data_IF_003984573331
#
_entry.id   IF_003984573331
#
_cell.length_a   1.000
_cell.length_b   1.000
_cell.length_c   1.000
_cell.angle_alpha   90.00
_cell.angle_beta   90.00
_cell.angle_gamma   90.00
#
_symmetry.space_group_name_H-M   'P 1'
#
loop_
_entity.id
_entity.type
_entity.pdbx_description
1 polymer ?
#
# COMPACT_ATOMS: atom_id res chain seq x y z
N UNK A 1 -2.93 -13.72 10.45
CA UNK A 1 -1.62 -13.72 11.36
C UNK A 1 -2.00 -12.39 12.66
N UNK A 2 -2.51 -13.04 13.59
CA UNK A 2 -2.48 -11.93 14.95
C UNK A 2 -1.21 -12.12 15.84
N UNK A 3 -0.96 -10.86 15.60
CA UNK A 3 0.33 -10.26 16.12
C UNK A 3 0.27 -9.88 17.48
N UNK A 4 -0.91 -9.73 18.22
CA UNK A 4 -1.09 -9.58 19.98
C UNK A 4 -1.00 -11.08 20.55
N UNK A 5 -1.44 -11.96 19.96
CA UNK A 5 -1.28 -13.46 20.54
C UNK A 5 0.18 -13.63 20.95
N UNK A 6 0.31 -14.21 22.03
CA UNK A 6 1.68 -14.91 22.56
C UNK A 6 2.02 -16.26 22.20
N UNK A 7 1.70 -16.55 20.47
CA UNK A 7 2.17 -17.23 19.82
C UNK A 7 3.75 -16.84 18.93
N UNK A 8 4.42 -17.72 18.51
CA UNK A 8 5.77 -17.89 17.81
C UNK A 8 6.06 -16.68 16.39
N UNK A 9 5.82 -15.45 17.08
CA UNK A 9 5.99 -13.76 16.38
C UNK A 9 7.69 -13.52 16.57
N UNK A 10 8.35 -14.47 17.27
CA UNK A 10 9.70 -13.98 17.35
C UNK A 10 10.72 -13.68 16.07
N UNK A 11 10.33 -14.65 14.91
CA UNK A 11 10.71 -14.21 13.52
C UNK A 11 10.34 -13.05 13.10
N UNK A 12 8.89 -12.40 13.37
CA UNK A 12 8.45 -11.30 12.72
C UNK A 12 8.75 -10.10 13.71
N UNK A 13 9.98 -10.30 14.97
CA UNK A 13 10.41 -9.03 16.11
C UNK A 13 11.54 -8.77 15.01
N UNK A 14 12.16 -9.55 14.16
CA UNK A 14 13.45 -9.07 13.90
C UNK A 14 13.46 -7.79 12.76
N UNK A 15 14.38 -6.67 12.81
CA UNK A 15 13.64 -5.52 12.04
C UNK A 15 14.34 -6.11 10.38
N UNK A 16 13.23 -5.71 9.59
CA UNK A 16 13.52 -6.05 8.00
C UNK A 16 12.85 -4.86 7.69
N UNK A 17 13.43 -4.98 6.43
CA UNK A 17 13.24 -3.94 5.28
C UNK A 17 11.75 -4.13 4.65
N UNK A 18 10.77 -2.84 5.07
CA UNK A 18 9.23 -3.00 4.72
C UNK A 18 9.21 -2.10 3.34
N UNK A 19 8.38 -2.42 2.13
CA UNK A 19 8.00 -1.75 1.04
C UNK A 19 7.08 -1.11 1.65
N UNK A 20 6.61 0.04 1.62
CA UNK A 20 5.14 0.70 2.02
C UNK A 20 4.65 1.41 0.62
N UNK A 21 4.06 1.15 -0.20
CA UNK A 21 3.33 1.99 -1.38
C UNK A 21 1.75 2.68 -0.96
N UNK A 22 1.71 3.82 -0.64
CA UNK A 22 0.57 4.63 -0.61
C UNK A 22 0.00 5.46 -1.59
N UNK A 23 -0.40 6.89 -1.42
CA UNK A 23 -0.83 7.38 -2.58
C UNK A 23 -0.19 8.08 -3.73
N UNK A 24 1.04 8.19 -3.13
CA UNK A 24 1.96 8.43 -4.53
C UNK A 24 3.10 7.39 -4.26
N UNK A 25 3.12 7.00 -5.80
CA UNK A 25 4.38 5.82 -5.85
C UNK A 25 5.11 6.76 -7.19
N UNK A 26 6.78 6.84 -6.90
CA UNK A 26 7.51 7.37 -7.67
C UNK A 26 8.75 6.17 -8.03
N UNK A 27 8.95 5.91 -9.00
CA UNK A 27 9.64 4.41 -9.58
C UNK A 27 11.33 4.86 -9.25
N UNK A 28 11.35 6.09 -9.53
CA UNK A 28 12.75 6.68 -9.57
C UNK A 28 13.11 6.49 -8.28
N UNK A 29 12.41 6.69 -7.33
CA UNK A 29 12.81 7.21 -5.62
C UNK A 29 12.49 5.92 -4.87
N UNK A 30 12.03 4.87 -5.36
CA UNK A 30 11.69 3.86 -4.76
C UNK A 30 12.21 3.56 -3.14
N UNK A 31 13.18 2.90 -3.85
CA UNK A 31 14.39 2.41 -2.53
C UNK A 31 14.36 3.56 -1.11
N UNK A 32 14.58 4.70 -1.50
CA UNK A 32 14.60 6.19 -0.74
C UNK A 32 13.07 6.40 -0.06
N UNK A 33 12.34 6.16 -0.81
CA UNK A 33 10.96 7.00 -0.20
C UNK A 33 10.23 6.07 -0.11
N UNK A 34 10.40 4.59 -0.07
CA UNK A 34 9.07 3.58 0.00
C UNK A 34 9.99 2.47 1.07
N UNK A 35 11.08 2.54 0.75
CA UNK A 35 11.38 1.14 1.78
C UNK A 35 11.92 1.77 3.08
N UNK A 36 11.44 1.47 4.27
CA UNK A 36 11.99 1.52 5.82
C UNK A 36 12.14 -0.14 6.76
N UNK A 37 13.18 0.51 7.15
CA UNK A 37 13.53 -0.61 8.06
C UNK A 37 11.78 -0.58 9.20
N UNK A 38 11.54 -1.90 9.65
CA UNK A 38 10.08 -2.38 10.75
C UNK A 38 10.38 -3.25 11.19
N UNK A 39 9.53 -3.40 12.36
CA UNK A 39 9.44 -4.49 13.48
C UNK A 39 8.16 -4.82 13.22
N UNK A 40 7.58 -6.11 12.41
CA UNK A 40 6.25 -5.96 12.16
C UNK A 40 4.91 -5.91 13.34
N UNK A 41 5.40 -6.60 14.27
CA UNK A 41 4.69 -6.51 15.54
C UNK A 41 4.63 -5.04 16.60
N UNK A 42 5.21 -4.37 16.04
CA UNK A 42 5.57 -2.77 16.40
C UNK A 42 4.79 -1.62 15.66
N UNK A 43 4.03 -2.48 14.35
CA UNK A 43 3.73 -1.22 13.73
C UNK A 43 2.15 -1.69 13.35
N UNK A 44 2.00 -2.92 13.60
CA UNK A 44 0.38 -3.76 13.15
C UNK A 44 -0.06 -4.92 13.97
N UNK A 45 -1.26 -4.56 14.32
CA UNK A 45 -1.98 -5.81 15.42
C UNK A 45 -2.07 -7.26 15.02
N UNK A 46 -2.36 -7.39 13.32
CA UNK A 46 -2.29 -8.69 12.38
C UNK A 46 -1.87 -8.05 11.17
N UNK A 47 -1.68 -9.01 10.22
CA UNK A 47 -1.10 -9.62 8.71
C UNK A 47 -1.84 -9.88 8.03
N UNK A 48 -2.48 -9.56 7.13
CA UNK A 48 -2.72 -10.75 5.99
C UNK A 48 -1.79 -11.12 4.72
N UNK A 49 -1.15 -12.15 4.70
CA UNK A 49 -0.38 -12.32 3.15
C UNK A 49 -0.82 -12.74 2.52
N UNK A 50 -0.74 -12.19 1.22
CA UNK A 50 -0.90 -12.60 -0.10
C UNK A 50 0.10 -12.59 -1.03
N UNK A 51 -0.02 -13.93 -1.74
CA UNK A 51 1.06 -13.93 -2.44
C UNK A 51 1.30 -13.26 -3.46
N UNK A 52 0.19 -13.27 -3.99
CA UNK A 52 0.31 -12.72 -5.65
C UNK A 52 -0.78 -11.41 -5.42
N UNK A 53 -0.26 -10.35 -6.41
CA UNK A 53 -1.26 -9.36 -6.16
C UNK A 53 -1.33 -9.00 -7.33
N UNK A 54 -2.60 -8.20 -7.86
CA UNK A 54 -2.73 -7.73 -9.51
C UNK A 54 -3.43 -6.30 -9.44
N UNK A 55 -3.17 -5.57 -10.23
CA UNK A 55 -3.74 -3.95 -10.06
C UNK A 55 -4.88 -4.09 -9.63
N UNK A 56 -5.51 -2.92 -9.10
CA UNK A 56 -6.98 -2.97 -8.76
C UNK A 56 -7.93 -2.22 -10.14
N UNK A 57 -8.80 -2.64 -10.19
CA UNK A 57 -9.89 -2.27 -11.03
C UNK A 57 -10.72 -1.01 -11.24
N UNK A 58 -10.15 0.51 -11.92
CA UNK A 58 -11.15 1.42 -11.10
C UNK A 58 -12.47 1.29 -11.26
N UNK A 59 -13.09 1.32 -10.39
CA UNK A 59 -14.86 1.50 -9.90
C UNK A 59 -15.52 2.11 -11.33
N UNK A 60 -14.97 3.17 -11.39
CA UNK A 60 -15.10 4.33 -12.29
C UNK A 60 -13.71 4.51 -13.23
N UNK A 61 -14.34 4.46 -14.62
CA UNK A 61 -13.06 4.92 -15.41
C UNK A 61 -13.51 6.48 -15.74
N UNK A 62 -12.15 6.83 -15.17
CA UNK A 62 -12.03 8.52 -15.61
C UNK A 62 -11.10 8.62 -16.51
N UNK A 63 -11.34 9.70 -17.66
CA UNK A 63 -10.83 10.58 -18.46
C UNK A 63 -9.08 10.16 -18.62
N UNK A 64 -8.63 9.77 -17.62
CA UNK A 64 -7.39 9.22 -17.22
C UNK A 64 -6.70 7.71 -18.22
N UNK A 65 -7.97 7.14 -17.74
CA UNK A 65 -8.03 5.94 -18.45
C UNK A 65 -8.71 5.68 -19.51
N UNK A 66 -9.37 6.72 -20.29
CA UNK A 66 -9.81 6.60 -21.47
C UNK A 66 -9.67 7.83 -22.04
N UNK A 67 -8.59 7.62 -23.46
CA UNK A 67 -7.95 8.59 -24.84
C UNK A 67 -9.21 8.97 -25.20
N UNK A 68 -9.46 10.43 -24.57
CA UNK A 68 -10.93 11.46 -25.13
C UNK A 68 -11.64 11.86 -24.09
N UNK A 69 -11.97 11.37 -22.70
CA UNK A 69 -12.50 12.10 -22.51
C UNK A 69 -12.27 13.11 -21.58
N UNK A 70 -12.80 14.20 -21.45
CA UNK A 70 -12.61 15.60 -20.26
C UNK A 70 -12.93 15.01 -18.80
N UNK A 71 -11.87 15.36 -18.22
CA UNK A 71 -12.25 15.09 -16.48
C UNK A 71 -13.54 15.81 -16.11
N UNK A 72 -14.83 14.83 -15.35
CA UNK A 72 -15.77 15.03 -14.68
C UNK A 72 -15.63 16.11 -14.09
N UNK A 73 -15.72 17.52 -13.86
CA UNK A 73 -15.81 18.56 -13.24
C UNK A 73 -17.15 18.68 -12.08
N UNK A 74 -17.50 17.67 -11.82
CA UNK A 74 -18.25 17.21 -10.46
C UNK A 74 -18.15 17.00 -9.18
N UNK A 75 -18.27 17.28 -7.84
CA UNK A 75 -19.03 18.42 -7.65
C UNK A 75 -17.88 19.58 -7.26
N UNK A 76 -17.51 21.02 -8.01
CA UNK A 76 -17.24 22.39 -8.01
C UNK A 76 -18.55 22.59 -7.35
N UNK A 77 -18.22 23.13 -5.71
CA UNK A 77 -18.76 24.12 -5.69
C UNK A 77 -18.42 25.45 -6.00
N UNK A 78 -18.83 26.61 -5.97
CA UNK A 78 -19.19 27.86 -6.07
C UNK A 78 -19.39 28.55 -4.42
#
# INVERSE_FOLDING_TARGET
IDLRGGGQIGVLQQRRIERAIGVIYRPESERLSHYFHARLPEQFDAIIHIDETQAVEPLERTSIWEEGELPETYPFKV
#
